data_IF_043213432859
#
_entry.id   IF_043213432859
#
_cell.length_a   1.000
_cell.length_b   1.000
_cell.length_c   1.000
_cell.angle_alpha   90.00
_cell.angle_beta   90.00
_cell.angle_gamma   90.00
#
_symmetry.space_group_name_H-M   'P 1'
#
loop_
_entity.id
_entity.type
_entity.pdbx_description
1 polymer ?
#
# COMPACT_ATOMS: atom_id res chain seq x y z
N UNK A 1 -3.26 -22.83 9.97
CA UNK A 1 -1.66 -22.42 11.20
C UNK A 1 -1.76 -20.92 12.40
N UNK A 2 -1.82 -21.56 13.27
CA UNK A 2 -2.33 -20.36 14.17
C UNK A 2 -0.55 -19.89 14.73
N UNK A 3 -0.42 -18.84 13.86
CA UNK A 3 1.31 -18.00 14.93
C UNK A 3 0.79 -17.22 15.83
N UNK A 4 1.59 -18.02 17.36
CA UNK A 4 1.17 -17.70 18.33
C UNK A 4 2.24 -16.30 18.40
N UNK A 5 1.13 -15.32 18.42
CA UNK A 5 1.89 -13.93 18.58
C UNK A 5 2.02 -13.35 20.50
N UNK A 6 2.62 -12.32 20.92
CA UNK A 6 2.54 -11.78 21.84
C UNK A 6 1.34 -11.04 22.51
N UNK A 7 0.64 -10.97 21.46
CA UNK A 7 -0.45 -9.94 21.56
C UNK A 7 -2.13 -10.94 21.60
N UNK A 8 -1.92 -11.79 20.99
CA UNK A 8 -3.30 -12.92 20.90
C UNK A 8 -3.02 -14.19 19.88
N UNK A 9 -3.95 -14.52 19.36
CA UNK A 9 -4.27 -15.70 18.35
C UNK A 9 -4.61 -15.28 17.53
N UNK A 10 -3.69 -14.82 16.25
CA UNK A 10 -3.88 -14.55 15.18
C UNK A 10 -4.86 -15.43 14.10
N UNK A 11 -6.16 -15.89 13.80
CA UNK A 11 -6.48 -17.02 13.32
C UNK A 11 -6.42 -16.47 11.86
N UNK A 12 -5.55 -17.45 10.93
CA UNK A 12 -5.18 -17.16 9.65
C UNK A 12 -6.46 -17.56 8.85
N UNK A 13 -7.15 -17.53 7.90
CA UNK A 13 -7.97 -18.39 7.09
C UNK A 13 -7.08 -19.18 5.80
N UNK A 14 -7.32 -20.21 5.68
CA UNK A 14 -6.68 -20.91 5.44
C UNK A 14 -5.79 -20.51 3.05
N UNK A 15 -7.48 -19.58 3.43
CA UNK A 15 -7.19 -19.17 1.99
C UNK A 15 -8.16 -17.62 2.12
N UNK A 16 -6.77 -16.74 1.88
CA UNK A 16 -7.41 -15.59 1.30
C UNK A 16 -8.44 -15.41 0.33
N UNK A 17 -9.38 -14.58 0.43
CA UNK A 17 -9.92 -14.63 -0.77
C UNK A 17 -9.62 -13.66 -1.32
N UNK A 18 -9.90 -13.63 -3.11
CA UNK A 18 -9.22 -12.38 -4.18
C UNK A 18 -9.27 -11.31 -2.99
N UNK A 19 -8.23 -10.13 -3.68
CA UNK A 19 -7.85 -9.31 -2.10
C UNK A 19 -9.32 -8.74 -2.57
N UNK A 20 -9.55 -7.61 -0.85
CA UNK A 20 -10.10 -6.80 -1.24
C UNK A 20 -11.73 -6.81 -1.90
N UNK A 21 -11.90 -8.03 -2.83
CA UNK A 21 -12.98 -7.81 -3.56
C UNK A 21 -14.28 -8.76 -2.98
N UNK A 22 -15.39 -8.45 -1.98
CA UNK A 22 -16.02 -8.83 -1.41
C UNK A 22 -17.12 -9.92 -2.38
N UNK A 23 -16.46 -11.16 -2.55
CA UNK A 23 -17.15 -12.20 -3.30
C UNK A 23 -16.96 -12.26 -4.70
N UNK A 24 -16.27 -11.75 -5.48
CA UNK A 24 -16.53 -11.55 -6.69
C UNK A 24 -15.56 -12.42 -7.73
N UNK A 25 -15.39 -13.86 -6.96
CA UNK A 25 -14.87 -15.16 -7.58
C UNK A 25 -15.55 -15.51 -8.73
N UNK A 26 -16.62 -14.77 -8.97
CA UNK A 26 -17.31 -15.34 -10.42
C UNK A 26 -17.28 -14.05 -11.30
N UNK A 27 -16.32 -12.57 -10.56
CA UNK A 27 -16.37 -11.69 -12.19
C UNK A 27 -15.62 -12.28 -13.10
N UNK A 28 -14.40 -12.85 -13.12
CA UNK A 28 -13.33 -13.18 -13.55
C UNK A 28 -13.93 -14.55 -14.66
N UNK A 29 -15.13 -15.28 -14.28
CA UNK A 29 -15.03 -16.30 -15.03
C UNK A 29 -16.06 -15.76 -15.78
N UNK A 30 -16.82 -15.19 -15.39
CA UNK A 30 -18.15 -14.13 -15.75
C UNK A 30 -17.55 -13.53 -17.41
N UNK A 31 -16.44 -12.85 -17.04
CA UNK A 31 -15.95 -11.53 -18.38
C UNK A 31 -15.46 -12.07 -18.95
N UNK A 32 -14.71 -13.38 -19.12
CA UNK A 32 -14.27 -14.17 -19.95
C UNK A 32 -12.70 -13.81 -19.46
N UNK A 33 -11.62 -14.06 -20.01
CA UNK A 33 -10.17 -13.62 -20.10
C UNK A 33 -10.01 -12.25 -21.08
N UNK A 34 -11.39 -11.57 -21.48
CA UNK A 34 -11.38 -10.53 -21.99
C UNK A 34 -10.38 -9.57 -21.44
N UNK A 35 -11.44 -9.19 -20.18
CA UNK A 35 -11.03 -7.64 -19.43
C UNK A 35 -9.63 -7.70 -19.41
N UNK A 36 -8.81 -8.37 -18.91
CA UNK A 36 -7.20 -8.33 -18.67
C UNK A 36 -6.83 -7.94 -20.08
N UNK A 37 -7.21 -8.74 -21.36
CA UNK A 37 -6.65 -8.63 -22.35
C UNK A 37 -6.78 -7.00 -22.92
N UNK A 38 -8.07 -6.76 -23.27
CA UNK A 38 -8.73 -5.38 -23.24
C UNK A 38 -8.04 -4.47 -22.30
N UNK A 39 -7.53 -4.36 -20.83
CA UNK A 39 -6.89 -3.62 -20.39
C UNK A 39 -5.41 -3.57 -20.73
N UNK A 40 -5.22 -4.51 -21.23
CA UNK A 40 -3.52 -4.43 -21.34
C UNK A 40 -3.56 -4.10 -22.93
N UNK A 41 -4.60 -4.34 -23.68
CA UNK A 41 -4.55 -3.48 -25.18
C UNK A 41 -4.67 -2.32 -24.80
N UNK A 42 -5.26 -1.78 -23.88
CA UNK A 42 -5.77 -0.45 -24.26
C UNK A 42 -4.39 0.35 -23.66
N UNK A 43 -3.40 -0.09 -22.48
CA UNK A 43 -2.35 -0.21 -22.03
C UNK A 43 -1.34 0.02 -22.97
N UNK A 44 -1.47 -1.03 -23.51
CA UNK A 44 -0.28 -1.17 -24.68
C UNK A 44 -0.50 0.38 -25.96
N UNK A 45 -1.56 0.44 -25.81
CA UNK A 45 -2.56 2.16 -26.96
C UNK A 45 -1.80 3.12 -26.40
N UNK A 46 -2.39 3.38 -25.09
CA UNK A 46 -2.21 4.38 -24.05
C UNK A 46 -1.19 4.36 -22.59
N UNK A 47 -0.04 3.94 -22.77
CA UNK A 47 0.97 3.76 -22.20
C UNK A 47 0.78 4.46 -20.57
N UNK A 48 0.23 4.00 -19.73
CA UNK A 48 -0.06 4.74 -18.04
C UNK A 48 1.17 5.76 -18.06
N UNK A 49 1.37 6.72 -17.83
CA UNK A 49 1.88 8.03 -17.21
C UNK A 49 2.32 7.64 -15.45
N UNK A 50 3.61 6.37 -15.31
CA UNK A 50 3.58 6.91 -13.83
C UNK A 50 4.09 7.53 -13.54
N UNK A 51 3.76 8.23 -11.89
CA UNK A 51 4.35 9.42 -11.14
C UNK A 51 5.47 9.07 -10.47
N UNK A 52 6.41 9.89 -10.06
CA UNK A 52 7.57 9.59 -9.08
C UNK A 52 7.60 9.71 -7.84
N UNK A 53 8.31 8.89 -6.99
CA UNK A 53 8.46 8.88 -5.58
C UNK A 53 8.53 10.30 -5.18
N UNK A 54 8.93 11.17 -6.03
CA UNK A 54 9.13 12.86 -5.08
C UNK A 54 7.54 13.28 -5.20
N UNK A 55 6.70 12.87 -6.18
CA UNK A 55 5.26 13.07 -6.09
C UNK A 55 4.53 12.48 -5.26
N UNK A 56 4.61 11.39 -4.41
CA UNK A 56 3.88 10.46 -3.64
C UNK A 56 4.50 11.64 -2.13
N UNK A 57 6.17 11.72 -2.48
CA UNK A 57 6.30 12.64 -0.78
C UNK A 57 6.16 13.90 -0.64
N UNK A 58 5.42 14.39 -1.69
CA UNK A 58 5.07 15.49 -1.86
C UNK A 58 3.31 15.74 -1.33
N UNK A 59 3.24 14.44 -1.58
CA UNK A 59 1.55 14.08 -0.62
C UNK A 59 1.99 14.05 0.34
N UNK A 60 2.90 13.21 1.06
CA UNK A 60 3.18 13.13 2.06
C UNK A 60 3.33 13.91 3.10
N UNK A 61 4.12 15.12 2.52
CA UNK A 61 4.82 16.48 3.24
C UNK A 61 3.04 17.12 3.41
N UNK A 62 1.92 17.48 2.26
CA UNK A 62 1.09 17.57 2.77
C UNK A 62 0.09 17.45 3.46
N UNK A 63 0.08 16.03 3.65
CA UNK A 63 -0.63 15.37 4.74
C UNK A 63 -0.37 15.59 6.21
N UNK A 64 1.34 15.49 6.42
CA UNK A 64 2.21 16.07 7.65
C UNK A 64 1.68 17.72 7.76
N UNK A 65 1.44 18.49 6.69
CA UNK A 65 0.96 20.08 6.86
C UNK A 65 -0.03 20.17 7.82
N UNK A 66 -1.17 19.37 7.17
CA UNK A 66 -2.58 19.17 7.32
C UNK A 66 -2.96 18.48 8.24
N UNK A 67 -2.50 17.15 8.47
CA UNK A 67 -3.08 16.95 9.58
C UNK A 67 -2.28 16.31 10.94
N UNK A 68 -0.58 16.41 10.80
CA UNK A 68 0.83 16.08 11.45
C UNK A 68 1.21 14.73 11.08
N UNK A 69 2.43 14.71 12.11
CA UNK A 69 3.03 13.95 11.47
C UNK A 69 2.66 12.29 11.95
N UNK A 70 1.58 12.53 13.20
CA UNK A 70 1.13 11.35 13.97
C UNK A 70 0.07 10.47 13.28
N UNK A 71 -0.04 11.11 12.23
CA UNK A 71 -1.34 10.97 11.19
C UNK A 71 -1.47 10.44 10.02
N UNK A 72 -0.02 10.03 9.17
CA UNK A 72 0.23 9.53 7.79
C UNK A 72 0.70 8.21 7.72
N UNK A 73 0.67 7.14 7.15
CA UNK A 73 1.23 6.19 7.12
C UNK A 73 1.14 5.87 5.76
N UNK A 74 1.79 4.53 5.29
CA UNK A 74 2.00 3.91 3.48
C UNK A 74 1.10 2.83 3.51
N UNK A 75 0.10 2.94 2.35
CA UNK A 75 -0.14 1.99 1.43
C UNK A 75 -0.26 1.89 -0.18
N UNK A 76 0.42 0.97 -0.18
CA UNK A 76 1.17 0.85 -1.95
C UNK A 76 0.46 0.47 -2.56
N UNK A 77 -0.82 -0.10 -2.39
CA UNK A 77 -1.92 -0.75 -3.30
C UNK A 77 -1.12 -1.74 -4.24
N UNK A 78 -0.15 -2.35 -4.04
CA UNK A 78 0.58 -3.01 -5.13
C UNK A 78 -0.31 -4.06 -5.76
N UNK A 79 -0.11 -4.61 -6.51
CA UNK A 79 -1.05 -5.81 -7.09
C UNK A 79 -2.75 -4.96 -7.21
N UNK A 80 -2.76 -4.27 -6.82
CA UNK A 80 -4.16 -3.57 -6.77
C UNK A 80 -4.23 -2.63 -8.06
N UNK A 81 -3.13 -1.88 -8.53
CA UNK A 81 -2.91 -0.72 -9.61
C UNK A 81 -1.95 0.24 -9.37
N UNK A 82 -1.39 0.16 -7.95
CA UNK A 82 -0.60 0.90 -7.57
C UNK A 82 0.96 0.49 -8.31
N UNK A 83 1.60 1.80 -8.76
CA UNK A 83 2.71 1.55 -9.21
C UNK A 83 3.35 3.18 -9.11
N UNK A 84 4.92 3.54 -9.12
CA UNK A 84 5.45 4.30 -9.60
C UNK A 84 6.89 3.92 -10.39
N UNK A 85 6.91 5.14 -11.38
CA UNK A 85 7.92 4.50 -12.58
C UNK A 85 9.15 4.69 -11.58
N UNK A 86 9.22 4.55 -10.62
CA UNK A 86 10.75 4.67 -9.55
C UNK A 86 11.01 3.81 -8.70
N UNK A 87 9.16 3.24 -8.25
CA UNK A 87 9.04 2.52 -7.11
C UNK A 87 7.94 1.40 -7.81
N UNK A 88 8.26 0.56 -8.66
CA UNK A 88 7.44 -0.23 -9.40
C UNK A 88 6.59 -1.21 -8.44
N UNK A 89 7.18 -1.81 -7.86
CA UNK A 89 7.15 -2.89 -6.89
C UNK A 89 8.02 -2.96 -5.59
N UNK A 90 7.56 -4.27 -4.55
CA UNK A 90 8.21 -4.30 -3.05
C UNK A 90 9.63 -4.11 -3.72
N UNK A 91 10.52 -4.96 -4.08
CA UNK A 91 11.77 -4.71 -4.72
C UNK A 91 12.54 -3.62 -4.50
N UNK A 92 11.65 -2.09 -4.82
CA UNK A 92 12.33 -0.79 -4.62
C UNK A 92 11.60 0.09 -3.47
N UNK A 93 11.32 -0.42 -2.34
CA UNK A 93 10.18 0.48 -1.88
C UNK A 93 10.88 0.85 -0.62
N UNK A 94 12.43 0.65 -0.71
CA UNK A 94 13.65 1.52 -0.18
C UNK A 94 13.37 2.47 -0.32
N UNK A 95 13.51 2.98 -1.87
CA UNK A 95 13.82 4.04 -2.68
C UNK A 95 12.75 5.11 -2.03
N UNK A 96 11.19 5.07 -1.45
CA UNK A 96 11.13 5.64 -0.73
C UNK A 96 11.09 6.10 0.71
N UNK A 97 11.93 5.38 1.35
CA UNK A 97 12.68 5.92 2.58
C UNK A 97 13.89 6.57 2.46
N UNK A 98 14.65 6.24 1.49
CA UNK A 98 15.60 7.54 0.44
C UNK A 98 15.27 8.65 0.24
N UNK A 99 14.00 8.83 -0.24
CA UNK A 99 14.04 10.04 -0.65
C UNK A 99 12.84 11.06 0.77
N UNK A 100 12.80 10.33 1.50
CA UNK A 100 12.50 10.75 2.80
C UNK A 100 13.00 11.28 3.54
N UNK A 101 14.45 10.76 3.43
CA UNK A 101 15.41 11.33 4.09
C UNK A 101 16.43 11.98 4.00
N UNK A 102 16.08 12.30 2.25
CA UNK A 102 16.89 13.69 1.17
C UNK A 102 15.79 14.79 1.90
N UNK A 103 14.48 14.34 2.41
CA UNK A 103 13.92 15.32 2.74
C UNK A 103 14.33 16.10 3.79
N UNK A 104 15.23 15.23 4.67
CA UNK A 104 15.37 15.83 6.44
C UNK A 104 14.34 15.20 7.06
N UNK A 105 13.25 14.24 6.83
CA UNK A 105 12.70 13.37 8.23
C UNK A 105 13.88 12.54 8.71
N UNK A 106 13.14 12.59 9.87
CA UNK A 106 14.29 11.66 10.72
C UNK A 106 14.00 10.68 11.18
N UNK A 107 14.60 9.87 11.76
CA UNK A 107 14.68 8.40 12.00
C UNK A 107 12.75 8.00 12.59
N UNK A 108 12.77 9.03 14.12
CA UNK A 108 11.34 8.70 14.25
C UNK A 108 10.11 9.01 13.67
N UNK A 109 10.37 9.96 12.80
CA UNK A 109 9.54 10.38 11.83
C UNK A 109 9.34 9.33 10.78
N UNK A 110 10.43 8.84 9.89
CA UNK A 110 10.54 7.39 9.22
C UNK A 110 9.69 6.62 10.05
N UNK A 111 10.05 5.93 10.87
CA UNK A 111 9.36 4.80 11.89
C UNK A 111 7.76 5.12 11.89
N UNK A 112 7.37 6.36 12.39
CA UNK A 112 6.00 6.55 12.49
C UNK A 112 5.22 5.99 10.96
N UNK A 113 5.71 7.02 10.00
CA UNK A 113 5.09 7.18 8.47
C UNK A 113 4.64 5.25 8.32
N UNK A 114 6.19 4.71 8.69
CA UNK A 114 6.02 3.05 8.05
C UNK A 114 5.84 2.00 8.80
N UNK A 115 4.61 2.69 9.96
CA UNK A 115 4.10 1.59 10.38
C UNK A 115 3.75 2.55 11.89
N UNK A 116 4.52 2.89 12.61
CA UNK A 116 4.38 3.37 14.05
C UNK A 116 2.60 4.21 14.36
N UNK A 117 2.51 5.28 13.27
CA UNK A 117 0.79 5.40 13.22
C UNK A 117 -0.06 4.25 13.45
N UNK A 118 0.17 3.25 12.23
CA UNK A 118 -0.50 2.22 11.76
C UNK A 118 -0.97 1.38 13.10
N UNK A 119 0.38 0.97 13.89
CA UNK A 119 0.42 0.29 15.03
C UNK A 119 -0.23 0.70 16.46
N UNK A 120 -0.08 2.24 16.31
CA UNK A 120 -1.13 3.01 17.55
C UNK A 120 -3.18 2.57 17.45
N UNK A 121 -2.65 3.07 15.95
CA UNK A 121 -4.40 3.07 15.61
C UNK A 121 -5.16 1.32 16.31
N UNK A 122 -3.93 0.54 15.47
CA UNK A 122 -4.28 -0.43 15.44
C UNK A 122 -4.94 -1.37 16.91
N UNK A 123 -3.53 -0.95 17.95
CA UNK A 123 -4.23 -1.48 19.20
C UNK A 123 -5.04 -0.82 19.90
N UNK A 124 -5.44 0.58 19.47
CA UNK A 124 -6.75 1.29 19.99
C UNK A 124 -8.05 0.54 19.61
N UNK A 125 -7.93 -0.04 18.42
CA UNK A 125 -9.13 -0.41 17.88
C UNK A 125 -9.66 -2.05 18.90
N UNK A 126 -8.14 -2.39 18.96
CA UNK A 126 -8.72 -3.79 19.48
C UNK A 126 -8.39 -3.62 21.27
N UNK A 127 -8.38 -2.70 21.96
CA UNK A 127 -8.61 -2.45 23.12
C UNK A 127 -9.93 -1.95 23.27
N UNK A 128 -10.57 -2.03 22.37
CA UNK A 128 -12.46 -1.20 22.22
C UNK A 128 -12.94 -2.23 21.90
#
# INVERSE_FOLDING_TARGET
DDLSLPFGILRLRPKGGDAGHNGLINITQILGHQARKELAAVNKKFPPKLAAISGMIDHIDHIVDVAGIDYVGIGTDFDGGGALKDCYDVSQIKNITSELIQRGYTTKEIEKIWGGNFMRVFREVQEN
#
